data_IF_612291736056
#
_entry.id   IF_612291736056
#
_cell.length_a   1.000
_cell.length_b   1.000
_cell.length_c   1.000
_cell.angle_alpha   90.00
_cell.angle_beta   90.00
_cell.angle_gamma   90.00
#
_symmetry.space_group_name_H-M   'P 1'
#
loop_
_entity.id
_entity.type
_entity.pdbx_description
1 polymer ?
#
# COMPACT_ATOMS: atom_id res chain seq x y z
N UNK A 1 5.88 7.30 14.33
CA UNK A 1 6.48 6.73 13.55
C UNK A 1 6.86 8.03 12.34
N UNK A 2 7.98 8.36 11.68
CA UNK A 2 8.91 9.28 11.22
C UNK A 2 8.58 8.73 9.66
N UNK A 3 7.97 9.65 9.17
CA UNK A 3 7.36 9.03 7.78
C UNK A 3 8.42 9.49 7.02
N UNK A 4 9.49 8.53 6.72
CA UNK A 4 11.03 9.02 5.94
C UNK A 4 10.31 9.19 4.27
N UNK A 5 10.37 10.38 3.89
CA UNK A 5 9.62 10.72 3.06
C UNK A 5 10.66 10.10 1.86
N UNK A 6 10.51 9.39 0.89
CA UNK A 6 11.14 8.48 0.15
C UNK A 6 11.58 10.07 -1.34
N UNK A 7 12.75 10.09 -1.24
CA UNK A 7 13.51 11.73 -2.12
C UNK A 7 14.55 10.83 -2.93
N UNK A 8 13.74 10.35 -4.26
CA UNK A 8 14.87 10.07 -5.44
C UNK A 8 14.81 11.50 -6.29
N UNK A 9 15.58 11.42 -6.60
CA UNK A 9 15.79 12.52 -7.71
C UNK A 9 15.27 12.64 -9.25
N UNK A 10 14.72 10.80 -9.13
CA UNK A 10 13.93 10.28 -10.43
C UNK A 10 13.27 9.63 -9.51
N UNK A 11 11.81 9.98 -8.82
CA UNK A 11 10.97 9.57 -8.07
C UNK A 11 9.98 9.52 -9.10
N UNK A 12 9.92 8.19 -9.18
CA UNK A 12 8.09 7.80 -9.94
C UNK A 12 7.23 8.48 -9.75
N UNK A 13 6.64 9.40 -10.35
CA UNK A 13 5.43 10.22 -10.47
C UNK A 13 4.04 9.44 -9.53
N UNK A 14 3.90 10.04 -8.33
CA UNK A 14 2.42 9.18 -7.33
C UNK A 14 2.74 8.41 -6.38
N UNK A 15 1.99 7.78 -6.14
CA UNK A 15 1.95 6.50 -5.20
C UNK A 15 2.49 5.09 -5.54
N UNK A 16 3.14 4.25 -5.38
CA UNK A 16 3.68 3.09 -5.32
C UNK A 16 2.39 2.27 -5.26
N UNK A 17 1.57 2.03 -6.56
CA UNK A 17 0.71 0.88 -6.27
C UNK A 17 0.84 0.15 -7.29
N UNK A 18 0.25 -1.63 -6.73
CA UNK A 18 0.40 -2.85 -7.96
C UNK A 18 0.44 -2.23 -9.04
N UNK A 19 -1.05 -1.60 -9.50
CA UNK A 19 -1.57 -1.23 -11.44
C UNK A 19 -0.25 -0.04 -11.85
N UNK A 20 0.21 0.66 -10.44
CA UNK A 20 1.44 1.68 -10.97
C UNK A 20 2.51 1.24 -11.18
N UNK A 21 2.83 -0.22 -10.54
CA UNK A 21 4.16 -0.88 -10.95
C UNK A 21 4.32 -1.62 -12.44
N UNK A 22 2.88 -2.02 -12.54
CA UNK A 22 2.66 -3.15 -13.64
C UNK A 22 2.82 -1.66 -15.44
N UNK A 23 2.15 -0.21 -14.70
CA UNK A 23 2.11 0.62 -16.00
C UNK A 23 3.42 0.96 -16.08
N UNK A 24 4.31 0.63 -15.21
CA UNK A 24 6.02 1.74 -15.26
C UNK A 24 6.70 1.58 -16.44
N UNK A 25 5.99 2.39 -17.36
CA UNK A 25 7.78 2.54 -18.54
C UNK A 25 8.82 2.92 -18.51
N UNK A 26 9.82 2.28 -18.12
CA UNK A 26 11.61 2.58 -18.11
C UNK A 26 11.88 2.94 -19.25
N UNK A 27 12.86 4.44 -19.13
CA UNK A 27 13.48 4.41 -20.50
C UNK A 27 15.09 3.68 -21.09
N UNK A 28 14.94 3.22 -21.70
CA UNK A 28 16.42 2.48 -22.20
C UNK A 28 17.49 3.25 -22.05
N UNK A 29 18.73 2.75 -21.73
CA UNK A 29 19.85 3.59 -21.25
C UNK A 29 20.13 4.03 -22.79
N UNK A 30 20.88 5.19 -22.27
CA UNK A 30 21.67 5.67 -24.23
C UNK A 30 22.74 4.72 -24.64
N UNK A 31 22.86 4.98 -25.86
CA UNK A 31 23.83 4.33 -26.60
C UNK A 31 25.05 4.14 -26.00
N UNK A 32 26.22 3.19 -26.17
CA UNK A 32 27.18 2.56 -25.54
C UNK A 32 27.14 2.79 -24.08
N UNK A 33 25.91 3.25 -23.15
CA UNK A 33 25.57 2.93 -21.64
C UNK A 33 25.60 1.31 -21.12
N UNK A 34 25.99 0.49 -20.35
CA UNK A 34 25.37 -0.57 -20.19
C UNK A 34 24.33 -0.34 -19.27
N UNK A 35 23.18 -1.19 -19.55
CA UNK A 35 22.15 -0.95 -18.76
C UNK A 35 21.57 -2.28 -17.84
N UNK A 36 20.45 -2.23 -17.28
CA UNK A 36 19.76 -3.37 -16.88
C UNK A 36 19.00 -4.56 -18.26
N UNK A 37 19.29 -5.52 -18.14
CA UNK A 37 18.40 -6.80 -18.87
C UNK A 37 16.85 -6.25 -19.15
N UNK A 38 16.02 -6.20 -20.13
CA UNK A 38 14.88 -5.74 -20.06
C UNK A 38 14.07 -6.57 -19.30
N UNK A 39 14.30 -7.98 -19.64
CA UNK A 39 13.40 -9.17 -19.31
C UNK A 39 13.60 -9.91 -17.56
N UNK A 40 14.78 -8.95 -17.01
CA UNK A 40 14.85 -9.36 -15.46
C UNK A 40 14.34 -8.55 -14.90
N UNK A 41 14.02 -7.17 -15.54
CA UNK A 41 13.89 -6.00 -14.70
C UNK A 41 12.41 -6.27 -14.81
N UNK A 42 11.70 -6.78 -15.89
CA UNK A 42 10.28 -6.89 -15.78
C UNK A 42 10.15 -7.74 -15.31
N UNK A 43 10.67 -9.04 -14.81
CA UNK A 43 10.63 -10.12 -14.30
C UNK A 43 10.10 -9.44 -11.99
N UNK A 44 11.23 -8.92 -12.20
CA UNK A 44 11.57 -8.03 -11.07
C UNK A 44 10.06 -7.04 -10.42
N UNK A 45 9.70 -6.52 -11.79
CA UNK A 45 8.85 -5.46 -11.48
C UNK A 45 7.41 -6.40 -11.50
N UNK A 46 7.14 -7.30 -12.50
CA UNK A 46 5.93 -8.15 -12.01
C UNK A 46 6.00 -8.54 -10.51
N UNK A 47 6.95 -9.33 -9.86
CA UNK A 47 6.98 -9.67 -8.73
C UNK A 47 6.84 -8.70 -7.79
N UNK A 48 7.37 -7.30 -7.99
CA UNK A 48 7.13 -6.68 -6.66
C UNK A 48 5.89 -6.10 -6.89
N UNK A 49 4.95 -6.14 -8.15
CA UNK A 49 3.55 -5.83 -8.36
C UNK A 49 2.89 -6.84 -7.34
N UNK A 50 3.01 -8.07 -7.47
CA UNK A 50 2.10 -8.87 -6.63
C UNK A 50 2.28 -9.05 -5.13
N UNK A 51 3.47 -8.74 -4.84
CA UNK A 51 3.97 -8.64 -3.56
C UNK A 51 3.03 -7.72 -2.94
N UNK A 52 3.37 -6.35 -3.61
CA UNK A 52 2.78 -5.41 -3.29
C UNK A 52 1.16 -5.34 -2.82
N UNK A 53 0.78 -6.19 -4.11
CA UNK A 53 -0.62 -6.11 -3.94
C UNK A 53 -1.36 -7.19 -3.01
N UNK A 54 -0.56 -8.08 -2.62
CA UNK A 54 -0.57 -8.87 -1.33
C UNK A 54 -0.47 -8.17 -0.20
N UNK A 55 0.24 -7.43 0.17
CA UNK A 55 0.52 -6.65 1.30
C UNK A 55 -0.63 -5.65 1.50
N UNK A 56 -0.67 -4.61 0.35
CA UNK A 56 -1.77 -3.73 0.27
C UNK A 56 -3.11 -4.61 1.20
N UNK A 57 -3.84 -5.83 0.18
CA UNK A 57 -4.87 -6.55 0.68
C UNK A 57 -4.74 -6.74 1.87
N UNK A 58 -3.59 -7.35 2.61
CA UNK A 58 -3.53 -7.79 3.96
C UNK A 58 -4.29 -6.52 5.09
N UNK A 59 -3.21 -5.54 4.58
CA UNK A 59 -3.92 -4.07 5.39
C UNK A 59 -4.89 -3.28 5.25
N UNK A 60 -5.71 -3.95 4.41
CA UNK A 60 -6.86 -3.19 4.09
C UNK A 60 -7.65 -4.37 5.06
N UNK A 61 -7.74 -5.73 4.65
CA UNK A 61 -8.17 -6.30 5.65
C UNK A 61 -7.65 -6.51 7.12
N UNK A 62 -6.73 -5.69 7.70
CA UNK A 62 -6.41 -5.92 9.22
C UNK A 62 -7.68 -4.33 9.40
N UNK A 63 -7.24 -3.56 8.38
CA UNK A 63 -7.95 -1.76 8.62
C UNK A 63 -9.74 -2.29 8.79
N UNK A 64 -10.44 -3.04 7.92
CA UNK A 64 -11.15 -3.40 8.01
C UNK A 64 -11.71 -3.84 9.45
N UNK A 65 -11.36 -5.04 9.66
CA UNK A 65 -10.98 -5.72 11.16
C UNK A 65 -11.51 -4.39 12.02
N UNK A 66 -10.20 -3.89 12.19
CA UNK A 66 -9.90 -2.60 12.80
C UNK A 66 -11.39 -1.92 13.51
N UNK A 67 -11.86 -1.52 12.45
CA UNK A 67 -13.14 -0.50 12.30
C UNK A 67 -14.64 -1.76 13.07
N UNK A 68 -14.44 -2.45 12.83
CA UNK A 68 -15.57 -3.40 13.11
C UNK A 68 -15.19 -3.13 14.30
N UNK A 69 -14.07 -3.99 14.82
CA UNK A 69 -13.99 -3.51 16.34
C UNK A 69 -14.28 -2.49 17.40
N UNK A 70 -14.08 -1.13 16.40
CA UNK A 70 -14.10 0.23 16.76
C UNK A 70 -15.72 0.13 16.88
N UNK A 71 -16.45 0.20 15.44
CA UNK A 71 -17.75 0.22 15.88
C UNK A 71 -18.61 -0.90 16.66
N UNK A 72 -18.06 -2.20 16.93
CA UNK A 72 -19.03 -2.73 18.32
C UNK A 72 -18.56 -2.47 19.73
N UNK A 73 -17.52 -1.93 19.60
CA UNK A 73 -16.68 -1.18 20.88
C UNK A 73 -17.64 0.21 21.43
N UNK A 74 -17.85 0.92 20.22
CA UNK A 74 -18.88 1.89 20.97
C UNK A 74 -20.36 1.82 20.48
N UNK A 75 -20.87 1.03 20.07
CA UNK A 75 -21.87 0.80 20.34
C UNK A 75 -21.91 -0.32 21.95
N UNK A 76 -21.56 -1.14 21.94
CA UNK A 76 -21.48 -1.67 23.40
C UNK A 76 -21.40 -0.47 24.47
N UNK A 77 -20.41 0.53 24.31
CA UNK A 77 -20.38 1.59 25.22
C UNK A 77 -21.39 2.33 25.35
N UNK A 78 -22.34 2.75 23.70
CA UNK A 78 -22.91 3.44 24.13
C UNK A 78 -24.64 3.14 24.84
N UNK A 79 -24.53 1.29 24.73
CA UNK A 79 -25.77 0.51 25.10
C UNK A 79 -25.98 0.82 26.37
N UNK A 80 -24.35 0.66 26.93
CA UNK A 80 -23.64 0.44 28.14
C UNK A 80 -24.62 2.19 29.33
N UNK A 81 -23.65 3.36 28.33
CA UNK A 81 -24.19 4.64 28.96
C UNK A 81 -25.97 4.40 29.28
N UNK A 82 -26.29 3.98 28.17
CA UNK A 82 -27.97 4.42 28.24
C UNK A 82 -28.63 3.39 29.13
N UNK A 83 -27.49 2.46 29.91
CA UNK A 83 -28.42 1.81 30.93
C UNK A 83 -27.91 1.93 32.10
N UNK A 84 -26.70 2.68 31.81
CA UNK A 84 -26.42 3.13 33.22
C UNK A 84 -27.73 4.70 33.64
N UNK A 85 -27.77 5.39 32.57
CA UNK A 85 -28.42 6.44 33.07
C UNK A 85 -30.09 6.17 33.16
N UNK A 86 -30.63 5.01 33.19
CA UNK A 86 -31.93 4.69 33.56
C UNK A 86 -32.32 4.12 34.52
N UNK A 87 -33.18 5.22 35.49
CA UNK A 87 -33.26 4.87 36.83
C UNK A 87 -33.98 3.80 37.43
#
# INVERSE_FOLDING_TARGET
>A
MAMTVYRSRNALCGPLTPDGITELALPRTRLARRGYQVDEVDALLHRLAYELGERSRQLAEVRAENRRIKNALRIWQSAETARRLSP
#
